data_IF_767159302958
#
_entry.id   IF_767159302958
#
_cell.length_a   1.000
_cell.length_b   1.000
_cell.length_c   1.000
_cell.angle_alpha   90.00
_cell.angle_beta   90.00
_cell.angle_gamma   90.00
#
_symmetry.space_group_name_H-M   'P 1'
#
loop_
_entity.id
_entity.type
_entity.pdbx_description
1 polymer ?
#
# COMPACT_ATOMS: atom_id res chain seq x y z
N UNK A 1 -14.39 -11.26 1.04
CA UNK A 1 -15.16 -11.33 -0.43
C UNK A 1 -14.60 -12.43 -1.29
N UNK A 2 -15.05 -12.87 -1.75
CA UNK A 2 -14.83 -14.53 -2.89
C UNK A 2 -13.75 -13.98 -3.91
N UNK A 3 -13.12 -15.12 -4.00
CA UNK A 3 -11.95 -14.68 -5.37
C UNK A 3 -12.86 -15.06 -6.79
N UNK A 4 -14.05 -15.48 -6.57
CA UNK A 4 -14.79 -14.86 -8.21
C UNK A 4 -15.09 -13.75 -8.44
N UNK A 5 -15.80 -12.59 -7.27
CA UNK A 5 -15.78 -11.42 -7.40
C UNK A 5 -14.94 -10.53 -8.16
N UNK A 6 -13.56 -10.74 -8.35
CA UNK A 6 -12.61 -9.76 -8.36
C UNK A 6 -11.74 -10.50 -9.78
N UNK A 7 -11.40 -10.04 -11.38
CA UNK A 7 -10.60 -10.36 -12.04
C UNK A 7 -9.23 -9.09 -12.10
N UNK A 8 -8.19 -9.18 -11.48
CA UNK A 8 -6.95 -8.86 -11.20
C UNK A 8 -6.12 -8.86 -12.30
N UNK A 9 -6.49 -9.69 -13.90
CA UNK A 9 -5.60 -9.28 -14.78
C UNK A 9 -6.51 -8.37 -15.37
N UNK A 10 -7.98 -7.73 -14.72
CA UNK A 10 -8.30 -7.13 -15.69
C UNK A 10 -8.16 -5.59 -14.75
N UNK A 11 -8.46 -5.38 -13.62
CA UNK A 11 -8.32 -4.71 -12.93
C UNK A 11 -7.10 -3.94 -12.30
N UNK A 12 -5.53 -4.24 -12.67
CA UNK A 12 -4.98 -4.25 -12.29
C UNK A 12 -4.12 -3.73 -13.52
N UNK A 13 -4.08 -2.38 -13.79
CA UNK A 13 -3.48 -1.65 -14.72
C UNK A 13 -2.18 -1.01 -14.78
N UNK A 14 -1.18 -1.26 -15.78
CA UNK A 14 0.50 -0.36 -15.62
C UNK A 14 0.05 0.17 -16.61
N UNK A 15 0.42 1.60 -16.43
CA UNK A 15 0.59 2.73 -17.49
C UNK A 15 2.26 3.10 -17.55
N UNK A 16 2.88 2.65 -18.27
CA UNK A 16 4.14 3.04 -18.02
C UNK A 16 4.57 4.22 -18.54
N UNK A 17 4.19 4.55 -19.06
CA UNK A 17 4.37 5.87 -19.65
C UNK A 17 3.98 7.01 -19.13
N UNK A 18 3.00 6.72 -18.33
CA UNK A 18 2.88 8.18 -17.18
C UNK A 18 3.37 7.28 -15.87
N UNK A 19 3.83 6.55 -15.78
CA UNK A 19 4.43 5.98 -14.33
C UNK A 19 3.29 5.33 -13.28
N UNK A 20 2.01 5.15 -13.66
CA UNK A 20 0.88 5.27 -13.22
C UNK A 20 0.24 3.36 -13.04
N UNK A 21 0.22 2.74 -11.46
CA UNK A 21 -0.53 1.92 -11.35
C UNK A 21 -1.79 2.07 -11.27
N UNK A 22 -2.97 1.50 -11.27
CA UNK A 22 -4.35 1.75 -10.94
C UNK A 22 -4.61 0.51 -10.77
N UNK A 23 -5.76 -0.10 -9.65
CA UNK A 23 -6.44 -1.01 -9.31
C UNK A 23 -7.79 -0.64 -9.28
N UNK A 24 -8.71 -0.67 -10.33
CA UNK A 24 -9.84 -0.29 -10.55
C UNK A 24 -9.84 1.61 -10.82
N UNK A 25 -10.56 2.45 -10.10
CA UNK A 25 -10.96 3.55 -10.04
C UNK A 25 -9.64 4.35 -8.96
N UNK A 26 -8.42 3.72 -7.91
CA UNK A 26 -7.73 4.01 -7.31
C UNK A 26 -6.57 4.11 -8.04
N UNK A 27 -5.98 4.81 -7.90
CA UNK A 27 -4.00 4.95 -8.46
C UNK A 27 -3.82 4.14 -7.19
N UNK A 28 -2.25 3.17 -7.27
CA UNK A 28 -1.81 2.60 -6.48
C UNK A 28 -0.08 2.79 -6.71
N UNK A 29 0.52 2.31 -5.45
CA UNK A 29 2.12 2.58 -5.84
C UNK A 29 2.54 1.30 -5.22
N UNK A 30 3.53 1.21 -5.89
CA UNK A 30 4.30 0.10 -5.46
C UNK A 30 5.06 0.51 -4.52
N UNK A 31 5.20 -0.53 -3.23
CA UNK A 31 6.17 -0.10 -2.37
C UNK A 31 7.11 -1.16 -1.43
N UNK A 32 8.26 -1.10 -1.84
CA UNK A 32 9.44 -1.99 -1.06
C UNK A 32 9.05 -2.30 0.15
N UNK A 33 9.25 -3.19 0.90
CA UNK A 33 8.67 -4.07 1.91
C UNK A 33 9.81 -3.66 3.24
N UNK A 34 11.34 -3.49 2.88
CA UNK A 34 12.06 -3.42 3.63
C UNK A 34 12.00 -1.77 4.23
N UNK A 35 11.52 -0.84 2.82
CA UNK A 35 11.35 0.84 2.96
C UNK A 35 10.02 0.95 3.93
N UNK A 36 9.29 -0.09 3.74
CA UNK A 36 7.87 -0.05 4.67
C UNK A 36 8.52 -0.27 6.30
N UNK A 37 9.38 -1.15 6.32
CA UNK A 37 9.59 -1.75 7.33
C UNK A 37 11.08 -0.50 8.38
N UNK A 38 11.61 0.42 7.40
CA UNK A 38 12.30 1.24 7.96
C UNK A 38 11.38 2.30 8.34
N UNK A 39 10.34 2.81 7.35
CA UNK A 39 9.42 3.67 8.02
C UNK A 39 8.95 3.15 9.03
N UNK A 40 8.42 2.39 9.49
CA UNK A 40 7.84 1.44 10.64
C UNK A 40 8.52 2.09 11.81
N UNK A 41 9.71 1.39 11.83
CA UNK A 41 10.83 1.84 12.73
C UNK A 41 11.03 2.84 13.35
N UNK A 42 11.27 3.97 12.36
CA UNK A 42 11.06 5.67 12.47
C UNK A 42 9.90 6.02 12.95
N UNK A 43 8.85 5.65 12.96
CA UNK A 43 7.63 6.00 13.19
C UNK A 43 7.34 5.87 14.91
N UNK A 44 7.62 4.00 15.44
CA UNK A 44 7.54 3.67 16.40
C UNK A 44 9.01 4.65 16.95
N UNK A 45 9.91 4.70 16.81
CA UNK A 45 11.02 5.52 17.22
C UNK A 45 10.47 7.01 17.53
N UNK A 46 9.51 7.72 17.67
CA UNK A 46 9.88 9.12 17.47
C UNK A 46 8.00 9.30 18.50
N UNK A 47 6.91 8.34 18.33
CA UNK A 47 6.18 8.26 18.65
C UNK A 47 5.84 7.52 19.48
N UNK A 48 6.35 6.50 19.77
CA UNK A 48 6.32 4.92 20.39
C UNK A 48 5.31 4.19 19.89
N UNK A 49 5.24 2.96 20.22
CA UNK A 49 4.55 2.02 20.19
C UNK A 49 3.14 1.80 19.87
N UNK A 50 2.64 2.63 20.78
CA UNK A 50 1.08 2.65 20.75
C UNK A 50 0.23 3.47 19.96
N UNK A 51 0.84 4.82 19.70
CA UNK A 51 0.71 5.59 18.76
C UNK A 51 1.03 4.92 17.29
N UNK A 52 2.03 4.86 17.12
CA UNK A 52 2.76 3.97 15.53
C UNK A 52 1.49 3.07 15.23
N UNK A 53 0.72 2.50 16.55
CA UNK A 53 -0.20 1.45 15.98
C UNK A 53 -1.01 1.90 15.29
N UNK A 54 -1.76 3.40 16.58
CA UNK A 54 -3.08 3.46 15.93
C UNK A 54 -2.96 4.08 14.60
N UNK A 55 -1.50 4.68 13.70
CA UNK A 55 -2.13 5.44 12.80
C UNK A 55 -1.74 4.20 11.61
N UNK A 56 -1.42 3.03 11.87
CA UNK A 56 -1.98 2.06 10.67
C UNK A 56 -2.53 1.34 10.87
N UNK A 57 -2.84 1.15 12.18
CA UNK A 57 -4.87 -0.12 11.98
C UNK A 57 -6.02 0.72 12.39
N UNK A 58 -6.14 2.08 12.23
CA UNK A 58 -7.58 2.75 11.98
C UNK A 58 -8.61 2.08 11.38
#
# INVERSE_FOLDING_TARGET
MKATDFNLSKELKFNLDEGVTSFRDSRIAIFDTNAIGLLRQSIVKEFGRDKARELFLK
#
